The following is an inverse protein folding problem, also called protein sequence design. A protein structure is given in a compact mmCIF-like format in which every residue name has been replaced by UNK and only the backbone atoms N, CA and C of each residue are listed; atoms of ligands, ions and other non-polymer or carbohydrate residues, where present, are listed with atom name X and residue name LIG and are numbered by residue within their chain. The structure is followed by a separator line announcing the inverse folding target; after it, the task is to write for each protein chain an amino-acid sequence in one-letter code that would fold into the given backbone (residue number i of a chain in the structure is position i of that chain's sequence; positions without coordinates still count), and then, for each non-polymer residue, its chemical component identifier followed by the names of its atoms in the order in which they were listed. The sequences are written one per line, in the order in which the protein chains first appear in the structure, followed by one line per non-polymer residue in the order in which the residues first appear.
data_IF_372674798580
#
_entry.id   IF_372674798580
#
_cell.length_a   1.000
_cell.length_b   1.000
_cell.length_c   1.000
_cell.angle_alpha   90.00
_cell.angle_beta   90.00
_cell.angle_gamma   90.00
#
_symmetry.space_group_name_H-M   'P 1'
#
loop_
_entity.id
_entity.type
_entity.pdbx_description
1 polymer ?
#
# COMPACT_ATOMS: atom_id res chain seq x y z
N UNK A 1 8.00 7.70 -20.77
CA UNK A 1 7.20 7.60 -19.23
C UNK A 1 6.13 8.27 -19.56
N UNK A 2 4.87 8.48 -18.91
CA UNK A 2 3.83 9.18 -18.51
C UNK A 2 3.86 10.20 -17.62
N UNK A 3 4.45 10.21 -17.04
CA UNK A 3 4.65 11.49 -15.65
C UNK A 3 6.09 13.00 -17.06
N UNK A 4 6.77 12.29 -17.77
CA UNK A 4 7.14 13.16 -18.52
C UNK A 4 6.46 13.49 -19.96
N UNK A 5 5.14 13.07 -20.23
CA UNK A 5 4.63 13.09 -21.50
C UNK A 5 3.60 14.21 -20.51
N UNK A 6 3.41 14.10 -19.10
CA UNK A 6 2.24 15.24 -18.96
C UNK A 6 3.18 16.46 -18.61
N UNK A 7 4.17 16.50 -18.24
CA UNK A 7 4.83 17.99 -18.22
C UNK A 7 4.44 18.84 -19.82
N UNK A 8 3.85 18.45 -20.50
CA UNK A 8 3.27 19.41 -21.82
C UNK A 8 1.92 19.95 -21.78
N UNK A 9 1.66 19.59 -20.40
CA UNK A 9 -0.13 19.64 -20.58
C UNK A 9 -0.63 19.95 -19.11
N UNK A 10 0.45 19.91 -18.30
CA UNK A 10 0.37 21.05 -16.99
C UNK A 10 -0.33 22.18 -16.65
N UNK A 11 -0.24 23.04 -17.86
CA UNK A 11 -1.16 24.16 -17.43
C UNK A 11 -2.82 24.35 -17.69
N UNK A 12 -3.82 23.13 -18.62
CA UNK A 12 -4.38 23.15 -19.23
C UNK A 12 -4.82 21.82 -18.11
N UNK A 13 -4.72 21.40 -17.52
CA UNK A 13 -5.08 19.57 -17.47
C UNK A 13 -4.28 19.42 -15.83
N UNK A 14 -4.80 19.14 -14.85
CA UNK A 14 -4.68 18.47 -13.48
C UNK A 14 -3.84 17.33 -14.18
N UNK A 15 -3.29 16.34 -13.26
CA UNK A 15 -2.27 14.86 -13.57
C UNK A 15 -3.60 14.11 -13.53
N UNK A 16 -4.39 14.26 -12.81
CA UNK A 16 -6.00 13.56 -12.97
C UNK A 16 -6.65 13.23 -14.07
N UNK A 17 -6.96 14.77 -14.58
CA UNK A 17 -7.32 15.15 -16.20
C UNK A 17 -6.56 14.55 -16.94
N UNK A 18 -5.27 14.64 -17.07
CA UNK A 18 -4.83 14.02 -18.44
C UNK A 18 -4.31 12.48 -17.95
N UNK A 19 -4.60 11.95 -16.76
CA UNK A 19 -4.48 10.51 -16.80
C UNK A 19 -6.03 9.81 -17.33
N UNK A 20 -6.94 10.50 -17.10
CA UNK A 20 -8.65 9.78 -17.48
C UNK A 20 -9.04 10.31 -19.09
N UNK A 21 -8.04 11.53 -19.55
CA UNK A 21 -9.03 12.15 -20.79
C UNK A 21 -7.83 11.44 -21.76
N UNK A 22 -6.36 11.32 -21.16
CA UNK A 22 -5.61 11.10 -22.54
C UNK A 22 -5.05 9.31 -22.56
N UNK A 23 -4.49 9.10 -21.31
CA UNK A 23 -4.23 8.16 -20.91
C UNK A 23 -5.22 6.37 -20.51
N UNK A 24 -5.88 7.24 -20.42
CA UNK A 24 -7.07 5.56 -19.88
C UNK A 24 -8.14 5.74 -20.93
N UNK A 25 -8.16 6.79 -21.72
CA UNK A 25 -8.85 7.28 -22.34
C UNK A 25 -9.99 5.64 -23.42
N UNK A 26 -11.47 5.87 -23.16
CA UNK A 26 -11.83 4.54 -23.38
C UNK A 26 -11.41 3.41 -22.83
N UNK A 27 -10.41 3.11 -21.53
CA UNK A 27 -10.56 2.02 -20.73
C UNK A 27 -11.70 1.41 -20.21
N UNK A 28 -12.10 0.67 -20.16
CA UNK A 28 -12.91 -0.27 -18.85
C UNK A 28 -12.18 -0.34 -17.78
N UNK A 29 -12.84 0.19 -16.87
CA UNK A 29 -12.09 0.00 -15.18
C UNK A 29 -13.29 -0.99 -14.77
N UNK A 30 -12.30 -1.94 -14.22
CA UNK A 30 -13.05 -3.17 -13.48
C UNK A 30 -12.41 -3.05 -12.08
N UNK A 31 -13.44 -2.75 -11.43
CA UNK A 31 -13.17 -2.88 -9.65
C UNK A 31 -13.43 -3.86 -9.34
N UNK A 32 -12.43 -5.01 -8.26
CA UNK A 32 -12.46 -5.93 -7.42
C UNK A 32 -12.54 -5.82 -6.03
N UNK A 33 -13.41 -6.04 -5.70
CA UNK A 33 -13.89 -5.80 -4.15
C UNK A 33 -12.98 -6.85 -3.52
N UNK A 34 -12.35 -6.83 -2.65
CA UNK A 34 -12.09 -7.94 -1.76
C UNK A 34 -13.48 -9.09 -0.78
N UNK A 35 -12.97 -10.18 -0.91
CA UNK A 35 -13.91 -11.07 0.13
C UNK A 35 -14.24 -10.90 1.25
N UNK A 36 -15.33 -10.72 1.76
CA UNK A 36 -16.06 -10.10 3.68
C UNK A 36 -14.89 -11.35 4.52
N UNK A 37 -14.30 -12.86 3.90
CA UNK A 37 -13.98 -13.47 5.00
C UNK A 37 -12.15 -12.97 4.72
N UNK A 38 -11.75 -12.87 3.57
CA UNK A 38 -10.42 -12.25 3.40
C UNK A 38 -10.16 -10.94 4.30
N UNK A 39 -10.97 -10.20 3.99
CA UNK A 39 -11.05 -8.95 5.46
C UNK A 39 -11.17 -9.26 6.85
N UNK A 40 -11.92 -10.14 6.96
CA UNK A 40 -11.71 -10.39 8.54
C UNK A 40 -10.39 -11.18 9.24
N UNK A 41 -10.56 -11.83 8.17
CA UNK A 41 -8.71 -13.05 8.48
C UNK A 41 -8.17 -12.18 8.25
N UNK A 42 -7.25 -11.33 7.91
CA UNK A 42 -6.08 -10.04 7.53
C UNK A 42 -6.72 -9.24 8.35
N UNK A 43 -7.88 -8.62 9.23
CA UNK A 43 -7.87 -8.22 10.51
C UNK A 43 -7.27 -9.01 11.81
N UNK A 44 -7.73 -10.40 11.83
CA UNK A 44 -7.63 -11.05 12.73
C UNK A 44 -6.35 -11.67 12.89
N UNK A 45 -5.30 -11.30 11.59
CA UNK A 45 -4.09 -11.95 11.60
C UNK A 45 -3.04 -10.65 11.96
N UNK A 46 -3.58 -9.11 11.47
CA UNK A 46 -3.28 -8.12 11.81
C UNK A 46 -3.06 -7.86 13.18
N UNK A 47 -4.10 -8.03 14.54
CA UNK A 47 -4.39 -7.78 15.89
C UNK A 47 -3.36 -9.38 16.57
N UNK A 48 -3.18 -10.33 15.84
CA UNK A 48 -2.20 -11.47 16.62
C UNK A 48 -0.63 -10.77 16.02
N UNK A 49 -0.65 -10.31 15.22
CA UNK A 49 0.72 -9.75 14.88
C UNK A 49 1.64 -8.91 15.48
N UNK A 50 0.54 -7.86 15.61
CA UNK A 50 0.54 -6.73 16.69
C UNK A 50 1.33 -7.08 17.81
N UNK A 51 0.02 -7.88 18.41
CA UNK A 51 0.60 -8.62 19.73
C UNK A 51 1.38 -8.95 20.02
N UNK A 52 2.12 -10.10 19.30
CA UNK A 52 3.44 -10.67 19.05
C UNK A 52 4.69 -9.66 19.39
N UNK A 53 4.17 -8.26 18.62
CA UNK A 53 5.54 -7.60 18.70
C UNK A 53 6.21 -7.43 20.24
N UNK A 54 5.38 -7.21 20.97
CA UNK A 54 5.79 -6.86 22.61
C UNK A 54 6.90 -8.11 22.87
N UNK A 55 6.40 -9.52 22.53
CA UNK A 55 6.93 -11.04 22.70
C UNK A 55 8.53 -10.97 22.05
N UNK A 56 8.49 -10.06 20.71
CA UNK A 56 10.06 -10.03 20.11
C UNK A 56 10.60 -9.27 20.83
N UNK A 57 9.89 -7.92 21.38
CA UNK A 57 10.87 -7.19 22.04
C UNK A 57 11.39 -7.62 23.26
N UNK A 58 10.52 -8.75 24.15
CA UNK A 58 11.04 -9.13 25.27
C UNK A 58 12.20 -10.06 25.11
N UNK A 59 11.98 -11.18 23.76
CA UNK A 59 13.17 -11.68 23.37
C UNK A 59 14.41 -11.48 23.16
N UNK A 60 14.43 -10.33 21.98
CA UNK A 60 15.63 -9.29 22.17
C UNK A 60 16.69 -9.25 23.72
N UNK A 61 15.56 -8.43 24.15
CA UNK A 61 15.74 -7.96 25.52
C UNK A 61 16.52 -8.68 26.67
N UNK A 62 16.04 -9.83 26.58
CA UNK A 62 16.39 -11.25 26.99
C UNK A 62 17.76 -11.87 26.80
N UNK A 63 18.50 -11.44 25.46
CA UNK A 63 19.48 -11.83 25.33
C UNK A 63 20.71 -11.57 25.83
N UNK A 64 21.64 -12.44 26.25
CA UNK A 64 22.98 -11.77 26.88
C UNK A 64 23.95 -10.77 26.25
N UNK A 65 24.12 -9.60 26.76
CA UNK A 65 24.91 -9.10 26.48
C UNK A 65 26.51 -9.66 26.17
N UNK A 66 26.60 -9.77 25.12
CA UNK A 66 28.83 -10.04 25.55
C UNK A 66 29.06 -8.94 24.94
N UNK A 67 29.45 -7.98 26.32
CA UNK A 67 30.74 -7.33 26.30
C UNK A 67 32.33 -7.58 25.88
N UNK A 68 32.38 -7.64 25.21
CA UNK A 68 34.01 -7.94 24.55
C UNK A 68 35.00 -7.01 25.91
#
# INVERSE_FOLDING_TARGET
AVLASYLAHTKELSLDQYLTEHVFAGQELEIIHPEPEDIAGFAAYLERYQAGITIQHAAVQALPVNEK
#
